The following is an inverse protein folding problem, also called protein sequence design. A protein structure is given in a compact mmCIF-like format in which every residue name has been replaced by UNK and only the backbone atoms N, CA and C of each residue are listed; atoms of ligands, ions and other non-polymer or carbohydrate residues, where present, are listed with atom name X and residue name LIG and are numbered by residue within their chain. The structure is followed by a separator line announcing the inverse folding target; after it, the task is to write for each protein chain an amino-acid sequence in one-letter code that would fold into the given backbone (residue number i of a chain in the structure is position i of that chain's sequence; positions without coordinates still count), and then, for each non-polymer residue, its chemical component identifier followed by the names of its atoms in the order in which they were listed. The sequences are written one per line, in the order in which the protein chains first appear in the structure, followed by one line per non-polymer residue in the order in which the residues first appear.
data_IF_259623271844
#
_entry.id   IF_259623271844
#
_cell.length_a   1.000
_cell.length_b   1.000
_cell.length_c   1.000
_cell.angle_alpha   90.00
_cell.angle_beta   90.00
_cell.angle_gamma   90.00
#
_symmetry.space_group_name_H-M   'P 1'
#
loop_
_entity.id
_entity.type
_entity.pdbx_description
1 polymer ?
#
# COMPACT_ATOMS: atom_id res chain seq x y z
N UNK A 1 -19.00 -16.60 -9.15
CA UNK A 1 -18.24 -16.47 -8.43
C UNK A 1 -18.60 -16.45 -6.56
N UNK A 2 -17.70 -16.88 -5.88
CA UNK A 2 -18.57 -17.20 -4.61
C UNK A 2 -18.40 -15.28 -3.70
N UNK A 3 -19.07 -15.45 -3.13
CA UNK A 3 -18.77 -14.13 -1.88
C UNK A 3 -17.65 -13.94 -1.23
N UNK A 4 -16.91 -13.03 -1.28
CA UNK A 4 -15.89 -13.18 -0.20
C UNK A 4 -16.21 -12.23 1.16
N UNK A 5 -15.71 -13.30 1.96
CA UNK A 5 -16.15 -12.56 3.17
C UNK A 5 -15.02 -12.35 4.13
N UNK A 6 -14.21 -12.00 3.38
CA UNK A 6 -12.50 -11.74 3.63
C UNK A 6 -11.91 -10.46 3.71
N UNK A 7 -11.62 -9.69 4.42
CA UNK A 7 -10.69 -8.66 4.28
C UNK A 7 -8.95 -8.64 3.76
N UNK A 8 -8.40 -7.79 2.97
CA UNK A 8 -7.06 -7.62 2.62
C UNK A 8 -6.48 -6.28 3.39
N UNK A 9 -5.69 -6.67 3.81
CA UNK A 9 -4.92 -5.37 4.17
C UNK A 9 -3.81 -5.26 2.89
N UNK A 10 -4.19 -3.70 2.58
CA UNK A 10 -3.33 -3.93 1.20
C UNK A 10 -1.91 -3.18 1.39
N UNK A 11 -1.38 -2.37 2.71
CA UNK A 11 -0.52 -2.37 2.81
C UNK A 11 0.05 -1.98 4.54
N UNK A 12 0.87 -2.57 5.22
CA UNK A 12 1.09 -2.24 6.26
C UNK A 12 2.73 -2.73 6.72
N UNK A 13 3.28 -2.53 7.74
CA UNK A 13 4.40 -2.62 7.95
C UNK A 13 4.82 -3.44 9.13
N UNK A 14 4.00 -4.78 9.51
CA UNK A 14 4.13 -5.66 10.56
C UNK A 14 5.17 -6.15 10.58
N UNK A 15 5.95 -6.31 10.00
CA UNK A 15 7.82 -7.01 9.69
C UNK A 15 8.18 -6.16 10.49
N UNK A 16 8.21 -4.90 10.24
CA UNK A 16 9.06 -3.86 11.04
C UNK A 16 9.14 -4.30 12.49
N UNK A 17 10.73 -4.57 13.26
CA UNK A 17 10.62 -4.83 14.47
C UNK A 17 10.94 -3.07 14.95
N UNK A 18 11.70 -2.05 14.78
CA UNK A 18 11.55 -0.71 15.46
C UNK A 18 10.15 -0.70 15.56
N UNK A 19 9.16 -0.97 15.08
CA UNK A 19 7.69 -1.16 15.67
C UNK A 19 7.32 -2.00 16.19
N UNK A 20 7.19 -2.91 15.76
CA UNK A 20 6.58 -4.43 16.42
C UNK A 20 7.25 -5.36 17.01
N UNK A 21 7.71 -5.67 18.08
CA UNK A 21 8.69 -6.50 18.87
C UNK A 21 7.57 -7.24 18.23
N UNK A 22 8.79 -8.81 18.50
CA UNK A 22 8.40 -10.40 17.76
C UNK A 22 6.76 -10.85 18.09
N UNK A 23 6.59 -10.63 19.28
CA UNK A 23 5.85 -10.77 20.50
C UNK A 23 4.48 -10.07 19.79
N UNK A 24 4.43 -8.86 19.38
CA UNK A 24 3.52 -8.02 18.83
C UNK A 24 3.12 -8.21 17.41
N UNK A 25 4.09 -8.70 17.05
CA UNK A 25 4.23 -9.48 15.46
C UNK A 25 3.38 -10.25 15.50
N UNK A 26 3.34 -11.06 16.37
CA UNK A 26 2.49 -12.70 16.27
C UNK A 26 0.99 -12.22 16.90
N UNK A 27 1.20 -11.48 17.87
CA UNK A 27 -0.24 -10.76 18.32
C UNK A 27 -1.01 -10.24 17.00
N UNK A 28 -0.35 -9.28 16.36
CA UNK A 28 -1.55 -8.64 14.96
C UNK A 28 -1.48 -9.41 14.17
N UNK A 29 -1.08 -10.45 14.03
CA UNK A 29 -1.59 -11.84 12.62
C UNK A 29 -2.61 -12.53 13.51
N UNK A 30 -1.97 -12.85 14.65
CA UNK A 30 -3.53 -13.67 15.41
C UNK A 30 -4.44 -12.51 15.16
N UNK A 31 -4.81 -11.69 15.83
CA UNK A 31 -5.51 -10.46 15.54
C UNK A 31 -6.46 -10.14 14.51
N UNK A 32 -5.59 -10.36 13.73
CA UNK A 32 -5.99 -10.32 11.93
C UNK A 32 -6.81 -11.35 11.63
N UNK A 33 -6.29 -12.48 11.73
CA UNK A 33 -7.02 -13.62 11.47
C UNK A 33 -8.48 -13.58 12.35
N UNK A 34 -8.70 -13.72 13.70
CA UNK A 34 -10.14 -13.63 14.60
C UNK A 34 -10.85 -12.35 14.04
N UNK A 35 -10.13 -11.02 13.00
CA UNK A 35 -11.12 -10.22 12.31
C UNK A 35 -11.35 -10.61 10.97
N UNK A 36 -11.01 -11.71 10.49
CA UNK A 36 -11.20 -11.89 8.99
C UNK A 36 -10.08 -11.51 8.00
N UNK A 37 -8.80 -11.07 8.30
CA UNK A 37 -8.17 -10.27 7.66
C UNK A 37 -7.45 -11.62 7.19
N UNK A 38 -7.27 -12.05 6.13
CA UNK A 38 -7.06 -13.09 5.44
C UNK A 38 -5.84 -13.13 4.58
N UNK A 39 -5.25 -11.85 4.64
CA UNK A 39 -3.83 -11.73 3.44
C UNK A 39 -4.04 -10.29 3.91
N UNK A 40 -2.46 -9.75 4.22
CA UNK A 40 -1.49 -8.70 4.40
C UNK A 40 -0.39 -8.59 3.16
N UNK A 41 -0.37 -7.81 2.93
CA UNK A 41 0.90 -6.94 2.01
C UNK A 41 1.72 -6.53 2.81
N UNK A 42 2.92 -6.68 3.32
CA UNK A 42 3.88 -6.26 3.68
C UNK A 42 4.85 -5.61 3.09
N UNK A 43 5.08 -4.11 3.19
CA UNK A 43 5.71 -3.37 2.18
C UNK A 43 7.07 -2.92 3.01
N UNK A 44 8.02 -2.89 1.87
CA UNK A 44 9.36 -2.46 2.40
C UNK A 44 9.57 -1.31 1.74
N UNK A 45 10.57 -0.09 2.37
CA UNK A 45 10.73 0.92 2.55
C UNK A 45 12.52 1.05 2.21
N UNK A 46 12.93 0.49 2.48
CA UNK A 46 14.47 0.05 1.32
C UNK A 46 14.95 -1.25 1.18
N UNK A 47 16.01 -1.19 0.58
CA UNK A 47 16.19 -2.59 0.42
C UNK A 47 16.79 -3.74 1.42
N UNK A 48 17.23 -3.07 2.82
CA UNK A 48 17.19 -3.94 3.54
C UNK A 48 15.59 -4.22 4.27
N UNK A 49 14.52 -3.47 4.39
CA UNK A 49 13.47 -3.77 4.85
C UNK A 49 12.87 -4.37 4.19
N UNK A 50 12.39 -4.40 2.75
CA UNK A 50 12.17 -5.06 1.82
C UNK A 50 12.38 -6.98 1.79
N UNK A 51 14.01 -6.75 2.28
CA UNK A 51 14.47 -8.37 2.75
C UNK A 51 14.07 -8.95 4.04
N UNK A 52 13.92 -7.50 4.81
CA UNK A 52 13.11 -8.24 6.40
C UNK A 52 11.74 -8.82 6.19
N UNK A 53 10.76 -7.69 5.30
CA UNK A 53 9.22 -8.00 4.81
C UNK A 53 9.39 -9.56 3.98
N UNK A 54 10.05 -9.74 3.11
CA UNK A 54 10.56 -10.87 2.51
C UNK A 54 10.70 -12.32 3.77
N UNK A 55 11.41 -12.08 5.00
CA UNK A 55 11.68 -12.93 5.63
C UNK A 55 10.56 -13.07 6.38
N UNK A 56 10.11 -12.28 6.81
CA UNK A 56 9.01 -12.12 7.85
C UNK A 56 7.57 -12.96 7.33
N UNK A 57 7.42 -12.81 5.68
CA UNK A 57 6.73 -13.44 5.05
C UNK A 57 6.92 -15.23 4.80
N UNK A 58 8.32 -15.32 4.61
CA UNK A 58 8.95 -16.66 4.71
C UNK A 58 8.82 -17.77 6.04
N UNK A 59 8.54 -16.85 7.33
CA UNK A 59 9.16 -17.18 8.88
C UNK A 59 7.51 -17.68 8.83
N UNK A 60 6.20 -17.23 8.22
CA UNK A 60 4.88 -17.26 8.99
C UNK A 60 4.24 -17.88 7.64
N UNK A 61 4.37 -19.03 6.63
CA UNK A 61 4.14 -19.79 5.84
C UNK A 61 2.01 -19.63 5.89
N UNK A 62 1.83 -19.77 7.31
CA UNK A 62 0.44 -20.35 7.38
C UNK A 62 -0.65 -18.69 7.40
N UNK A 63 -0.03 -17.81 7.39
CA UNK A 63 -0.78 -16.43 7.74
C UNK A 63 -0.78 -15.58 6.18
N UNK A 64 -0.60 -16.36 5.04
CA UNK A 64 -1.52 -15.56 3.78
C UNK A 64 -0.60 -14.74 3.59
N UNK A 65 0.61 -14.50 3.49
CA UNK A 65 1.45 -12.52 3.56
C UNK A 65 1.73 -12.71 2.56
N UNK A 66 2.13 -11.45 1.94
CA UNK A 66 2.71 -11.11 0.91
C UNK A 66 3.94 -9.97 1.35
N UNK A 67 4.59 -9.62 0.14
CA UNK A 67 5.64 -8.46 0.76
C UNK A 67 6.25 -7.65 -0.46
N UNK A 68 6.73 -6.18 -0.69
CA UNK A 68 6.55 -5.64 -1.56
C UNK A 68 7.89 -5.12 -1.44
N UNK A 69 8.90 -4.86 -2.83
CA UNK A 69 10.13 -4.33 -2.62
C UNK A 69 9.75 -2.75 -3.09
N UNK A 70 10.37 -1.63 -2.76
CA UNK A 70 10.65 -0.28 -2.88
C UNK A 70 11.71 0.32 -2.06
N UNK A 71 11.64 1.78 -2.60
CA UNK A 71 12.95 2.60 -1.79
C UNK A 71 11.93 3.82 -1.71
N UNK A 72 11.09 3.97 -0.69
CA UNK A 72 10.65 5.47 -0.35
C UNK A 72 11.42 6.25 -0.61
N UNK A 73 10.67 7.44 -0.79
CA UNK A 73 11.58 9.03 -1.04
C UNK A 73 12.11 9.21 -0.16
N UNK A 74 11.74 9.08 1.48
CA UNK A 74 12.89 9.41 2.50
C UNK A 74 14.52 8.50 2.39
N UNK A 75 14.17 7.36 1.64
CA UNK A 75 15.76 6.52 2.21
C UNK A 75 16.01 6.67 0.68
N UNK A 76 16.02 8.07 0.21
CA UNK A 76 17.11 7.91 -1.34
C UNK A 76 18.17 7.79 -1.13
N UNK A 77 18.97 7.78 -0.10
CA UNK A 77 20.40 7.54 -0.33
C UNK A 77 20.51 6.07 0.18
N UNK A 78 19.46 5.77 0.29
CA UNK A 78 19.89 3.80 0.46
C UNK A 78 20.51 3.46 -0.41
N UNK A 79 21.53 2.44 0.03
CA UNK A 79 21.69 1.66 -1.15
C UNK A 79 21.59 1.07 -2.41
N UNK A 80 21.61 1.24 -3.66
CA UNK A 80 20.72 0.64 -4.59
C UNK A 80 21.76 -0.73 -4.92
N UNK A 81 20.78 -1.89 -5.11
CA UNK A 81 21.02 -3.11 -5.94
C UNK A 81 20.33 -3.38 -7.08
N UNK A 82 20.90 -3.90 -8.25
CA UNK A 82 20.36 -4.62 -9.38
C UNK A 82 19.21 -5.73 -8.29
N UNK A 83 18.36 -5.54 -8.79
CA UNK A 83 17.22 -7.11 -7.91
C UNK A 83 16.88 -7.33 -9.64
N UNK A 84 16.41 -8.77 -9.13
CA UNK A 84 16.19 -9.73 -10.48
C UNK A 84 15.60 -10.33 -9.26
N UNK A 85 13.94 -10.47 -9.77
CA UNK A 85 12.91 -11.17 -8.98
C UNK A 85 12.13 -12.42 -10.21
N UNK A 86 12.87 -12.68 -10.87
CA UNK A 86 11.58 -13.82 -12.31
C UNK A 86 12.46 -14.87 -11.41
N UNK A 87 13.43 -15.50 -10.96
CA UNK A 87 13.77 -16.79 -10.63
C UNK A 87 13.72 -16.86 -8.80
N UNK A 88 13.04 -15.73 -8.17
CA UNK A 88 13.14 -16.26 -6.86
C UNK A 88 11.84 -17.08 -6.50
N UNK A 89 11.75 -17.83 -5.14
CA UNK A 89 11.09 -18.67 -5.08
C UNK A 89 9.58 -18.09 -4.26
N UNK A 90 9.87 -16.91 -3.85
CA UNK A 90 9.09 -16.05 -2.91
C UNK A 90 9.12 -14.48 -3.71
N UNK A 91 8.83 -14.28 -4.93
CA UNK A 91 9.22 -12.89 -5.09
C UNK A 91 7.78 -12.12 -4.56
N UNK A 92 8.33 -10.53 -5.12
CA UNK A 92 7.85 -9.79 -4.00
C UNK A 92 6.36 -9.46 -5.65
N UNK A 93 5.32 -9.03 -4.92
CA UNK A 93 3.80 -8.91 -5.21
C UNK A 93 3.63 -7.63 -6.07
N UNK A 94 4.84 -6.69 -5.64
CA UNK A 94 4.72 -5.11 -6.47
C UNK A 94 6.11 -4.61 -6.07
N UNK A 95 5.92 -3.45 -6.60
CA UNK A 95 7.56 -2.71 -6.39
C UNK A 95 6.62 -1.51 -6.14
N UNK A 96 6.99 -1.22 -4.34
CA UNK A 96 6.54 -0.60 -3.64
C UNK A 96 7.34 -0.81 -2.24
N UNK A 97 7.29 0.42 -1.37
CA UNK A 97 6.47 2.04 -1.10
C UNK A 97 7.53 2.76 -2.33
N UNK A 98 7.22 3.35 -3.42
CA UNK A 98 8.11 4.28 -3.72
C UNK A 98 7.24 5.30 -4.59
N UNK A 99 8.05 6.60 -4.57
CA UNK A 99 7.44 7.44 -4.90
C UNK A 99 8.32 9.20 -5.09
N UNK A 100 7.43 10.05 -4.42
CA UNK A 100 7.38 11.27 -4.17
C UNK A 100 7.31 11.96 -2.82
N UNK A 101 8.06 12.67 -2.01
CA UNK A 101 7.41 13.40 -0.39
C UNK A 101 8.10 14.21 -0.70
N UNK A 102 7.38 15.74 -0.71
CA UNK A 102 8.01 17.03 -0.43
C UNK A 102 7.21 17.35 0.91
N UNK A 103 7.19 17.29 1.98
CA UNK A 103 6.25 17.03 2.72
C UNK A 103 7.48 18.16 3.66
N UNK A 104 8.25 17.25 3.65
CA UNK A 104 9.84 17.86 4.49
C UNK A 104 10.61 18.78 4.30
N UNK A 105 10.47 19.11 2.73
CA UNK A 105 11.48 20.19 1.71
C UNK A 105 11.82 19.36 0.54
N UNK A 106 12.06 20.01 0.07
CA UNK A 106 12.66 19.83 -1.61
C UNK A 106 13.92 20.06 -1.83
N UNK A 107 14.53 19.46 -0.71
CA UNK A 107 16.46 19.79 -1.20
C UNK A 107 16.75 18.70 -1.85
N UNK A 108 16.15 17.80 -1.98
CA UNK A 108 16.61 16.51 -2.05
C UNK A 108 15.62 16.10 -3.53
N UNK A 109 14.99 16.99 -3.99
CA UNK A 109 13.69 16.48 -4.87
C UNK A 109 14.64 15.74 -6.05
N UNK A 110 15.17 16.28 -7.10
CA UNK A 110 15.85 15.67 -7.79
C UNK A 110 16.28 13.84 -7.41
N UNK A 111 17.18 13.81 -6.12
CA UNK A 111 17.28 12.70 -5.92
C UNK A 111 16.38 11.79 -5.81
N UNK A 112 14.83 12.35 -5.56
CA UNK A 112 14.07 11.66 -5.21
C UNK A 112 13.52 10.90 -6.27
N UNK A 113 13.24 12.11 -7.68
CA UNK A 113 12.83 12.28 -8.78
C UNK A 113 13.55 10.78 -9.60
N UNK A 114 15.08 11.02 -9.72
CA UNK A 114 15.94 10.34 -10.07
C UNK A 114 15.69 8.64 -9.51
N UNK A 115 15.30 8.63 -8.47
CA UNK A 115 15.10 7.04 -7.68
C UNK A 115 13.49 6.59 -8.40
N UNK A 116 12.50 7.48 -8.24
CA UNK A 116 11.48 7.16 -8.58
C UNK A 116 11.08 6.69 -10.31
N UNK A 117 12.11 7.17 -10.52
CA UNK A 117 11.90 6.93 -12.46
C UNK A 117 12.74 5.54 -12.26
N UNK A 118 13.66 5.38 -11.71
CA UNK A 118 14.81 4.11 -11.60
C UNK A 118 13.25 3.16 -11.29
N UNK A 119 12.73 3.20 -10.37
CA UNK A 119 11.50 2.59 -9.82
C UNK A 119 10.39 2.03 -10.59
N UNK A 120 9.98 3.03 -11.16
CA UNK A 120 9.03 2.80 -12.42
C UNK A 120 9.87 1.79 -13.42
N UNK A 121 11.16 2.27 -13.75
CA UNK A 121 11.62 1.22 -14.68
C UNK A 121 11.80 -0.08 -14.18
N UNK A 122 12.16 -0.29 -13.13
CA UNK A 122 11.96 -1.81 -12.43
C UNK A 122 11.06 -2.37 -12.10
N UNK A 123 9.60 -1.28 -12.27
CA UNK A 123 8.21 -2.19 -12.27
C UNK A 123 8.19 -2.42 -13.83
N UNK A 124 8.43 -1.91 -14.31
CA UNK A 124 8.08 -2.38 -15.75
C UNK A 124 8.93 -3.30 -16.15
N UNK A 125 10.10 -3.52 -15.97
CA UNK A 125 10.69 -4.65 -16.35
C UNK A 125 10.93 -6.03 -15.39
N UNK A 126 9.77 -6.02 -14.65
CA UNK A 126 9.63 -6.96 -13.69
C UNK A 126 8.19 -7.38 -13.90
N UNK A 127 7.57 -6.78 -14.97
CA UNK A 127 5.94 -6.40 -15.25
C UNK A 127 5.43 -6.61 -13.76
N UNK A 128 5.55 -6.05 -12.81
CA UNK A 128 4.75 -5.85 -11.22
C UNK A 128 3.67 -4.61 -10.67
N UNK A 129 2.79 -4.94 -10.18
CA UNK A 129 2.36 -3.45 -9.98
C UNK A 129 3.01 -2.27 -9.01
N UNK A 130 2.53 -1.15 -9.08
CA UNK A 130 3.43 -0.09 -8.30
C UNK A 130 2.57 0.05 -7.00
N UNK A 131 3.15 0.25 -5.67
CA UNK A 131 2.38 1.03 -4.61
C UNK A 131 3.06 2.12 -4.23
N UNK A 132 2.02 3.23 -4.50
CA UNK A 132 2.67 4.61 -4.55
C UNK A 132 2.78 5.47 -3.55
N UNK A 133 3.61 5.88 -3.01
CA UNK A 133 3.40 7.37 -2.32
C UNK A 133 3.69 8.24 -2.59
N UNK A 134 3.13 9.56 -2.68
CA UNK A 134 2.65 10.67 -3.16
C UNK A 134 2.09 11.68 -1.98
N UNK A 135 3.30 12.37 -1.80
CA UNK A 135 2.88 14.07 -0.89
C UNK A 135 3.38 14.70 -0.95
N UNK A 136 2.23 16.08 -1.08
CA UNK A 136 2.86 17.49 -1.64
C UNK A 136 3.47 17.43 -3.20
N UNK A 137 3.13 16.26 -3.69
CA UNK A 137 4.40 16.25 -5.20
C UNK A 137 3.38 15.80 -6.43
N UNK A 138 2.20 15.92 -6.61
CA UNK A 138 1.61 15.58 -7.53
C UNK A 138 1.70 15.70 -8.89
N UNK A 139 2.02 17.24 -9.02
CA UNK A 139 2.70 17.95 -10.40
C UNK A 139 3.90 17.02 -10.81
N UNK A 140 4.54 16.96 -10.11
CA UNK A 140 6.04 16.11 -10.73
C UNK A 140 5.31 14.67 -10.70
N UNK A 141 4.81 13.72 -9.63
CA UNK A 141 4.63 12.90 -9.87
C UNK A 141 3.89 12.59 -11.54
N UNK A 142 2.66 13.10 -11.51
CA UNK A 142 2.18 12.79 -13.14
C UNK A 142 2.77 13.25 -14.23
N UNK A 143 4.04 14.81 -14.34
CA UNK A 143 4.60 15.08 -15.03
C UNK A 143 5.44 13.84 -15.49
N UNK A 144 6.05 13.04 -14.45
CA UNK A 144 7.10 11.95 -14.77
C UNK A 144 6.56 10.74 -15.37
N UNK A 145 5.36 10.61 -14.71
CA UNK A 145 4.59 8.84 -15.52
C UNK A 145 4.41 9.51 -16.70
N UNK A 146 3.98 10.96 -16.99
CA UNK A 146 4.03 10.71 -18.70
C UNK A 146 5.49 10.58 -19.67
N UNK A 147 6.42 10.55 -18.72
CA UNK A 147 7.00 9.79 -19.66
C UNK A 147 7.69 8.17 -19.66
N UNK A 148 6.23 7.47 -19.46
CA UNK A 148 6.57 6.50 -19.39
C UNK A 148 4.89 6.22 -20.06
N UNK A 149 5.08 4.63 -20.43
CA UNK A 149 3.85 4.43 -21.40
C UNK A 149 2.67 3.98 -20.52
N UNK A 150 1.80 4.50 -20.39
CA UNK A 150 0.38 4.63 -19.61
C UNK A 150 0.26 3.31 -19.51
N UNK A 151 0.07 2.12 -20.20
CA UNK A 151 0.05 0.52 -20.59
C UNK A 151 0.95 -0.26 -19.68
N UNK A 152 1.64 0.44 -19.58
CA UNK A 152 3.15 -0.54 -18.50
C UNK A 152 2.81 -0.07 -16.80
N UNK A 153 2.03 0.90 -16.82
CA UNK A 153 2.08 0.99 -15.12
C UNK A 153 0.09 0.63 -14.92
N UNK A 154 0.57 -0.15 -13.63
CA UNK A 154 -0.32 -0.32 -12.96
C UNK A 154 0.17 0.03 -11.31
N UNK A 155 -1.27 0.44 -10.73
CA UNK A 155 -0.41 0.20 -9.50
C UNK A 155 -1.69 0.96 -8.15
N UNK A 156 -1.84 1.29 -7.34
CA UNK A 156 -2.51 1.97 -6.43
C UNK A 156 -0.95 3.26 -5.86
N UNK A 157 -2.35 4.61 -5.69
CA UNK A 157 -1.70 5.88 -4.59
C UNK A 157 -2.47 5.03 -3.32
N UNK A 158 -1.63 5.00 -2.88
CA UNK A 158 -1.53 4.72 -1.24
C UNK A 158 -1.78 6.00 0.02
N UNK A 159 -2.78 5.60 0.84
CA UNK A 159 -2.65 6.93 1.67
C UNK A 159 -3.05 8.18 0.96
N UNK A 160 -4.25 8.11 0.24
CA UNK A 160 -4.41 9.15 -0.68
C UNK A 160 -5.00 10.34 0.02
N UNK A 161 -4.34 11.84 0.32
CA UNK A 161 -4.46 12.83 1.28
C UNK A 161 -4.46 13.73 0.27
N UNK A 162 -5.01 13.89 -1.02
CA UNK A 162 -4.92 15.28 -1.97
C UNK A 162 -6.67 15.98 -2.29
N UNK A 163 -6.44 16.06 -3.24
CA UNK A 163 -7.87 16.78 -3.61
C UNK A 163 -8.73 16.30 -4.78
N UNK A 164 -9.51 16.81 -5.08
CA UNK A 164 -10.21 16.36 -6.20
C UNK A 164 -9.94 16.08 -7.39
N UNK A 165 -9.01 17.23 -7.61
CA UNK A 165 -8.30 17.02 -9.11
C UNK A 165 -7.28 16.28 -9.18
N UNK A 166 -6.16 15.91 -8.08
CA UNK A 166 -5.77 14.55 -8.18
C UNK A 166 -6.09 13.84 -8.35
N UNK A 167 -6.88 13.28 -7.38
CA UNK A 167 -8.36 12.16 -7.67
C UNK A 167 -8.25 12.14 -8.94
N UNK A 168 -9.14 12.41 -9.23
CA UNK A 168 -9.42 12.32 -10.80
C UNK A 168 -8.73 11.80 -11.66
N UNK A 169 -7.07 12.82 -11.81
CA UNK A 169 -5.60 12.39 -12.21
C UNK A 169 -5.69 10.67 -12.33
N UNK A 170 -5.41 10.59 -11.10
CA UNK A 170 -4.71 8.99 -10.62
C UNK A 170 -5.80 7.80 -11.37
N UNK A 171 -7.19 8.37 -11.20
CA UNK A 171 -8.09 7.58 -11.68
C UNK A 171 -7.98 7.18 -13.00
N UNK A 172 -7.58 8.94 -14.08
CA UNK A 172 -7.69 8.84 -15.40
C UNK A 172 -6.14 7.81 -16.15
N UNK A 173 -5.43 8.06 -14.72
CA UNK A 173 -4.29 6.99 -15.14
C UNK A 173 -4.47 5.17 -14.89
N UNK A 174 -5.77 5.26 -14.13
CA UNK A 174 -6.27 3.64 -14.17
C UNK A 174 -5.95 3.32 -12.99
N UNK A 175 -5.69 3.93 -11.89
CA UNK A 175 -4.83 3.54 -10.53
C UNK A 175 -6.05 3.15 -9.85
N UNK A 176 -5.52 2.46 -8.61
CA UNK A 176 -6.30 2.26 -7.27
C UNK A 176 -6.00 3.38 -6.51
N UNK A 177 -6.81 3.84 -5.01
CA UNK A 177 -6.74 4.36 -4.41
C UNK A 177 -6.97 4.12 -3.38
N UNK A 178 -5.51 3.77 -2.31
CA UNK A 178 -5.35 3.47 -0.82
C UNK A 178 -6.33 4.35 0.50
N UNK A 179 -7.20 3.71 1.07
CA UNK A 179 -8.16 3.75 1.95
C UNK A 179 -7.97 3.36 3.14
N UNK A 180 -7.26 4.18 4.00
CA UNK A 180 -6.78 4.05 5.48
C UNK A 180 -7.47 4.38 6.71
N UNK A 181 -6.83 4.39 7.89
CA UNK A 181 -7.40 5.08 9.31
C UNK A 181 -7.81 6.56 9.19
N UNK A 182 -6.69 7.54 8.36
CA UNK A 182 -7.17 8.73 8.17
C UNK A 182 -8.11 9.18 7.54
N UNK A 183 -8.95 8.49 6.78
CA UNK A 183 -10.09 8.79 6.14
C UNK A 183 -11.36 9.10 7.34
N UNK A 184 -11.44 8.26 8.54
CA UNK A 184 -12.15 7.93 9.58
C UNK A 184 -12.20 9.70 10.03
N UNK A 185 -11.70 10.09 9.75
CA UNK A 185 -11.66 11.51 10.55
C UNK A 185 -10.85 12.99 9.97
N UNK A 186 -10.85 12.57 9.19
CA UNK A 186 -10.42 13.53 7.48
C UNK A 186 -11.48 13.90 7.00
N UNK A 187 -11.72 14.66 5.97
CA UNK A 187 -12.03 15.40 4.96
C UNK A 187 -11.49 15.19 3.36
N UNK A 188 -11.75 13.66 3.05
CA UNK A 188 -11.12 13.29 1.49
C UNK A 188 -11.98 13.17 1.11
N UNK A 189 -11.70 13.25 -0.45
CA UNK A 189 -12.87 13.01 -1.03
C UNK A 189 -12.31 11.46 -1.99
N UNK A 190 -13.44 10.68 -1.96
CA UNK A 190 -13.68 9.45 -1.82
C UNK A 190 -13.85 8.42 -3.69
N UNK A 191 -12.70 7.69 -4.08
CA UNK A 191 -13.16 7.45 -5.43
C UNK A 191 -14.05 6.36 -5.54
N UNK A 192 -14.84 5.99 -6.58
CA UNK A 192 -15.70 4.51 -6.79
C UNK A 192 -14.91 3.73 -6.23
N UNK A 193 -16.18 2.62 -5.80
CA UNK A 193 -15.71 1.49 -4.41
C UNK A 193 -15.15 0.73 -5.45
N UNK A 194 -15.47 0.48 -6.80
CA UNK A 194 -14.40 -0.54 -7.87
C UNK A 194 -12.97 0.07 -8.09
N UNK A 195 -12.78 0.97 -7.28
CA UNK A 195 -11.24 1.89 -7.18
C UNK A 195 -10.52 2.10 -6.29
N UNK A 196 -11.46 1.48 -4.98
CA UNK A 196 -10.51 1.51 -3.68
C UNK A 196 -10.28 0.27 -3.15
N UNK A 197 -8.31 -0.11 -2.52
CA UNK A 197 -7.95 -0.37 -1.59
C UNK A 197 -7.97 -0.18 -0.35
N UNK A 198 -8.41 -0.96 0.57
CA UNK A 198 -8.62 -1.16 2.33
C UNK A 198 -6.91 -1.07 2.69
N UNK A 199 -6.68 -0.11 3.13
CA UNK A 199 -5.18 -0.85 3.85
C UNK A 199 -5.33 -0.03 5.72
N UNK A 200 -4.12 -0.64 6.22
CA UNK A 200 -4.46 0.03 7.69
C UNK A 200 -2.90 0.79 7.58
N UNK A 201 -1.93 0.48 6.88
CA UNK A 201 -0.75 1.67 7.40
C UNK A 201 -0.41 1.37 8.36
N UNK A 202 -0.25 0.39 9.36
CA UNK A 202 -0.08 -0.02 10.61
C UNK A 202 1.34 -0.12 10.85
N UNK A 203 2.25 0.62 11.49
CA UNK A 203 1.66 0.99 12.78
C UNK A 203 0.98 2.23 13.03
N UNK A 204 0.75 2.88 11.73
CA UNK A 204 0.61 4.15 11.43
C UNK A 204 -0.80 4.30 11.17
N UNK A 205 -1.54 5.52 11.34
CA UNK A 205 -2.99 6.08 10.67
C UNK A 205 -4.11 5.37 11.67
N UNK A 206 -4.11 4.84 12.93
CA UNK A 206 -5.35 4.36 13.26
C UNK A 206 -6.92 4.92 12.67
N UNK A 207 -7.78 3.86 13.17
CA UNK A 207 -8.88 4.83 12.88
C UNK A 207 -9.59 5.39 14.06
N UNK A 208 -11.05 5.85 13.65
CA UNK A 208 -11.35 5.70 14.96
C UNK A 208 -11.69 4.61 14.95
N UNK A 209 -12.62 4.19 16.68
CA UNK A 209 -12.28 4.82 17.84
C UNK A 209 -10.68 5.17 18.44
N UNK A 210 -9.49 3.95 17.47
CA UNK A 210 -7.97 3.99 18.05
C UNK A 210 -7.14 5.09 17.84
N UNK A 211 -7.86 6.27 17.50
CA UNK A 211 -7.15 7.07 17.23
C UNK A 211 -6.00 7.51 18.03
N UNK A 212 -4.60 7.54 17.86
CA UNK A 212 -3.34 8.19 18.97
C UNK A 212 -2.99 6.29 19.80
N UNK A 213 -3.39 5.40 19.37
CA UNK A 213 -2.67 3.97 19.60
C UNK A 213 -2.36 3.42 17.83
N UNK A 214 -1.34 2.64 18.28
CA UNK A 214 -0.27 1.76 17.90
C UNK A 214 -1.94 1.21 16.75
N UNK A 215 -1.16 1.52 15.54
CA UNK A 215 -2.61 0.69 14.77
C UNK A 215 -2.12 -0.52 14.55
N UNK A 216 -2.70 -1.55 14.03
CA UNK A 216 -2.62 -3.36 14.03
C UNK A 216 -3.31 -3.61 12.63
N UNK A 217 -3.37 -4.62 11.61
CA UNK A 217 -3.79 -4.70 10.45
C UNK A 217 -5.19 -5.38 10.83
N UNK A 218 -5.76 -5.61 12.00
CA UNK A 218 -7.13 -5.96 12.35
C UNK A 218 -8.20 -4.82 12.71
N UNK A 219 -7.50 -3.89 12.73
CA UNK A 219 -8.54 -2.37 12.35
C UNK A 219 -8.90 -2.01 11.08
N UNK A 220 -8.75 -2.82 9.84
CA UNK A 220 -9.08 -2.50 8.47
C UNK A 220 -10.46 -2.91 8.64
N UNK A 221 -10.96 -3.54 9.51
CA UNK A 221 -12.40 -4.19 10.02
C UNK A 221 -13.25 -2.25 9.75
N UNK A 222 -12.63 -1.50 10.91
CA UNK A 222 -13.08 -0.43 11.11
C UNK A 222 -13.49 1.04 10.06
N UNK A 223 -12.50 0.85 8.95
CA UNK A 223 -12.19 1.47 7.65
C UNK A 223 -13.44 0.85 6.96
N UNK A 224 -13.02 -0.43 6.76
CA UNK A 224 -14.22 -1.01 5.74
C UNK A 224 -15.88 -0.28 6.17
N UNK A 225 -16.40 -0.82 8.01
CA UNK A 225 -17.30 0.02 8.30
C UNK A 225 -17.65 1.09 8.16
N UNK A 226 -16.70 2.24 8.29
CA UNK A 226 -16.97 3.43 7.79
C UNK A 226 -17.24 3.64 6.75
N UNK A 227 -16.56 2.80 5.87
CA UNK A 227 -16.13 3.29 4.33
C UNK A 227 -17.76 2.93 3.76
N UNK A 228 -18.66 1.88 3.97
CA UNK A 228 -19.99 1.51 4.04
C UNK A 228 -20.39 2.31 4.71
N UNK A 229 -20.66 2.50 5.63
CA UNK A 229 -21.75 3.77 6.34
C UNK A 229 -21.58 5.01 5.51
N UNK A 230 -20.24 5.67 5.08
CA UNK A 230 -19.64 6.43 4.32
C UNK A 230 -20.58 6.88 2.77
N UNK A 231 -20.77 5.62 2.38
CA UNK A 231 -21.16 5.19 1.16
C UNK A 231 -22.60 4.82 0.79
N UNK A 232 -23.36 4.56 2.14
CA UNK A 232 -24.64 4.12 2.51
C UNK A 232 -24.79 2.58 1.76
N UNK A 233 -23.90 1.89 1.91
CA UNK A 233 -23.88 0.29 1.53
C UNK A 233 -23.96 -0.42 2.15
N UNK A 234 -24.39 -1.56 1.94
CA UNK A 234 -23.86 -3.05 3.25
C UNK A 234 -22.42 -3.42 3.03
N UNK A 235 -22.19 -3.61 4.56
CA UNK A 235 -20.52 -4.13 4.75
C UNK A 235 -19.87 -5.42 3.94
N UNK A 236 -20.78 -6.39 3.87
CA UNK A 236 -20.08 -7.06 2.63
C UNK A 236 -20.32 -6.41 1.39
N UNK A 237 -20.78 -5.72 0.79
CA UNK A 237 -20.71 -5.15 -0.28
C UNK A 237 -19.22 -4.53 -0.58
N UNK A 238 -19.00 -4.23 0.59
CA UNK A 238 -17.79 -3.15 0.21
C UNK A 238 -16.74 -4.08 0.61
N UNK A 239 -16.73 -4.96 1.10
CA UNK A 239 -15.55 -6.13 1.99
C UNK A 239 -15.26 -7.11 0.29
N UNK A 240 -16.43 -7.57 -0.39
CA UNK A 240 -16.57 -8.16 -1.53
C UNK A 240 -15.56 -7.29 -2.73
N UNK A 241 -16.07 -6.23 -2.46
CA UNK A 241 -15.71 -5.60 -4.10
C UNK A 241 -14.16 -4.95 -3.76
N UNK A 242 -13.85 -4.42 -2.51
CA UNK A 242 -12.34 -4.23 -2.25
C UNK A 242 -11.20 -5.08 -2.28
N UNK A 243 -11.84 -6.52 -1.27
CA UNK A 243 -11.07 -7.34 -1.71
C UNK A 243 -10.65 -8.00 -2.74
N UNK A 244 -12.26 -8.48 -3.79
CA UNK A 244 -11.87 -7.98 -5.00
C UNK A 244 -10.57 -7.43 -5.72
N UNK A 245 -10.60 -6.13 -5.36
CA UNK A 245 -9.55 -4.76 -6.09
C UNK A 245 -8.33 -5.22 -6.19
N UNK A 246 -8.25 -5.47 -4.88
CA UNK A 246 -6.76 -5.42 -4.18
C UNK A 246 -6.29 -7.17 -4.70
N UNK A 247 -7.07 -8.14 -5.13
CA UNK A 247 -7.11 -9.82 -5.54
C UNK A 247 -6.61 -9.26 -7.21
N UNK A 248 -7.24 -8.75 -8.17
CA UNK A 248 -6.87 -7.70 -8.99
C UNK A 248 -5.81 -6.85 -9.48
N UNK A 249 -5.80 -6.53 -9.02
CA UNK A 249 -3.84 -5.49 -9.05
C UNK A 249 -3.05 -6.52 -8.97
N UNK A 250 -2.88 -7.35 -7.56
CA UNK A 250 -1.72 -7.76 -6.70
C UNK A 250 -1.03 -9.56 -7.38
N UNK A 251 -2.87 -9.42 -7.93
CA UNK A 251 -2.80 -10.98 -8.55
C UNK A 251 -2.68 -12.27 -7.36
N UNK A 252 -3.07 -12.04 -5.90
CA UNK A 252 -3.02 -13.06 -5.08
C UNK A 252 -4.12 -13.98 -4.72
#
# INVERSE_FOLDING_TARGET
MGERTYLIDSHCHLHDQEFFAPAAQLSGLKNAALNRVDKIVCIGTDHQDSLNAQRFVQEHPESNLFWSYGIHPSEWQASRTTVDFKNQANPPIAIGEVGLDYHYGTSDKKQQIALFEEMLQLAIDQNLPLIFHVREAFDDFFAILGNFSAASLRGVVHSFTDNKKNLKRSLEHGFYIGVNGLATYSTLPLPPLDRILLETDAPFLSPVPYRGETNEPSRIKEIATWLATKLQLDLPVVINQTTKNTEDLFGI
#
